data_IF_391702225973
#
_entry.id   IF_391702225973
#
_cell.length_a   1.000
_cell.length_b   1.000
_cell.length_c   1.000
_cell.angle_alpha   90.00
_cell.angle_beta   90.00
_cell.angle_gamma   90.00
#
_symmetry.space_group_name_H-M   'P 1'
#
loop_
_entity.id
_entity.type
_entity.pdbx_description
1 polymer ?
#
# COMPACT_ATOMS: atom_id res chain seq x y z
N UNK A 1 -14.28 3.19 -9.01
CA UNK A 1 -12.78 2.40 -8.52
C UNK A 1 -12.08 2.63 -7.24
N UNK A 2 -12.16 1.32 -6.80
CA UNK A 2 -11.46 1.50 -5.41
C UNK A 2 -9.66 1.25 -5.54
N UNK A 3 -9.35 2.29 -4.74
CA UNK A 3 -7.62 2.61 -5.47
C UNK A 3 -7.05 1.98 -4.20
N UNK A 4 -7.82 0.67 -4.00
CA UNK A 4 -6.56 -0.14 -3.14
C UNK A 4 -6.04 -1.01 -4.20
N UNK A 5 -4.93 -0.95 -4.02
CA UNK A 5 -3.77 -1.49 -5.15
C UNK A 5 -3.71 -3.05 -4.33
N UNK A 6 -4.54 -3.76 -5.03
CA UNK A 6 -4.30 -5.24 -4.15
C UNK A 6 -2.91 -5.96 -4.70
N UNK A 7 -1.91 -6.15 -4.25
CA UNK A 7 -1.29 -7.35 -3.66
C UNK A 7 -1.46 -8.48 -2.49
N UNK A 8 -2.88 -9.08 -3.00
CA UNK A 8 -3.46 -10.29 -2.02
C UNK A 8 -3.46 -9.84 -0.70
N UNK A 9 -4.75 -9.19 -0.40
CA UNK A 9 -5.67 -8.28 1.18
C UNK A 9 -6.55 -7.20 0.74
N UNK A 10 -7.66 -7.65 1.74
CA UNK A 10 -9.13 -7.21 1.94
C UNK A 10 -8.83 -5.71 2.08
N UNK A 11 -10.23 -4.68 1.75
CA UNK A 11 -10.52 -3.36 1.36
C UNK A 11 -10.23 -2.81 2.78
N UNK A 12 -9.91 -1.46 2.06
CA UNK A 12 -9.97 -0.36 2.74
C UNK A 12 -10.98 0.46 2.82
N UNK A 13 -11.81 1.37 3.71
CA UNK A 13 -12.98 2.02 3.93
C UNK A 13 -14.77 1.59 3.93
N UNK A 14 -14.74 1.03 5.30
CA UNK A 14 -15.97 1.40 6.20
C UNK A 14 -15.97 1.26 6.98
N UNK A 15 -16.80 2.30 8.11
CA UNK A 15 -18.15 2.91 8.93
C UNK A 15 -18.41 3.86 8.91
N UNK A 16 -18.45 5.08 8.23
CA UNK A 16 -19.26 6.01 8.84
C UNK A 16 -20.44 6.76 7.55
N UNK A 17 -20.67 5.67 6.99
CA UNK A 17 -22.29 6.57 5.98
C UNK A 17 -22.68 5.33 5.48
N UNK A 18 -23.58 4.24 6.13
CA UNK A 18 -24.02 3.03 6.10
C UNK A 18 -25.69 3.14 7.04
N UNK A 19 -26.52 4.28 6.14
CA UNK A 19 -28.07 4.54 6.52
C UNK A 19 -28.64 3.80 5.41
N UNK A 20 -29.05 2.96 5.98
CA UNK A 20 -30.36 2.16 5.21
C UNK A 20 -31.19 3.24 4.51
N UNK A 21 -31.17 4.30 3.85
CA UNK A 21 -31.89 4.88 3.04
C UNK A 21 -30.86 5.41 1.69
N UNK A 22 -30.23 5.00 1.10
CA UNK A 22 -29.50 5.21 -0.04
C UNK A 22 -29.57 4.28 -0.80
N UNK A 23 -30.68 2.83 -0.14
CA UNK A 23 -30.98 1.68 -1.17
C UNK A 23 -32.00 1.73 -1.86
N UNK A 24 -32.38 2.95 -1.94
CA UNK A 24 -33.74 3.52 -2.10
C UNK A 24 -33.84 4.43 -3.40
N UNK A 25 -32.69 5.01 -4.20
CA UNK A 25 -32.70 6.26 -5.07
C UNK A 25 -31.73 5.80 -6.15
N UNK A 26 -32.01 4.14 -7.16
CA UNK A 26 -31.09 4.49 -8.66
C UNK A 26 -32.45 4.63 -9.15
N UNK A 27 -32.75 5.57 -8.84
CA UNK A 27 -34.01 6.23 -10.61
C UNK A 27 -33.04 7.19 -11.22
N UNK A 28 -32.63 6.56 -12.44
CA UNK A 28 -32.31 7.61 -13.72
C UNK A 28 -32.23 9.17 -13.27
N UNK A 29 -30.65 9.19 -12.70
CA UNK A 29 -30.09 10.53 -13.47
C UNK A 29 -28.47 10.14 -13.60
N UNK A 30 -28.33 11.11 -14.73
CA UNK A 30 -26.86 11.11 -14.78
C UNK A 30 -26.07 11.93 -13.84
N UNK A 31 -25.33 11.18 -12.51
CA UNK A 31 -24.60 12.02 -12.31
C UNK A 31 -23.19 11.28 -13.26
N UNK A 32 -22.72 12.24 -13.84
CA UNK A 32 -21.34 12.17 -14.76
C UNK A 32 -20.68 11.83 -13.31
N UNK A 33 -20.28 10.86 -12.63
CA UNK A 33 -19.29 10.65 -11.46
C UNK A 33 -17.79 11.46 -12.30
N UNK A 34 -17.25 12.34 -11.89
CA UNK A 34 -16.72 13.34 -12.49
C UNK A 34 -15.00 12.99 -12.38
N UNK A 35 -14.90 12.43 -13.54
CA UNK A 35 -13.26 11.34 -13.88
C UNK A 35 -12.05 12.05 -13.01
N UNK A 36 -11.51 11.70 -12.04
CA UNK A 36 -10.72 12.12 -10.94
C UNK A 36 -9.51 12.16 -11.88
N UNK A 37 -8.78 13.30 -11.80
CA UNK A 37 -7.51 13.22 -12.27
C UNK A 37 -6.25 12.75 -11.94
N UNK A 38 -6.47 11.71 -10.07
CA UNK A 38 -5.36 10.58 -9.96
C UNK A 38 -5.73 9.49 -10.88
N UNK A 39 -6.69 9.01 -11.68
CA UNK A 39 -6.42 8.19 -12.60
C UNK A 39 -5.62 7.98 -13.54
N UNK A 40 -5.43 9.67 -13.89
CA UNK A 40 -3.84 9.69 -14.95
C UNK A 40 -2.89 9.25 -14.36
N UNK A 41 -2.45 9.02 -13.09
CA UNK A 41 -1.67 8.66 -12.66
C UNK A 41 -1.45 7.32 -12.37
N UNK A 42 -2.46 6.47 -11.92
CA UNK A 42 -2.62 5.25 -12.23
C UNK A 42 -2.18 4.66 -13.85
N UNK A 43 -2.72 5.70 -14.81
CA UNK A 43 -2.53 5.29 -16.31
C UNK A 43 -1.41 5.27 -16.43
N UNK A 44 -0.72 5.97 -16.38
CA UNK A 44 0.88 6.44 -16.44
C UNK A 44 1.85 5.28 -15.36
N UNK A 45 1.46 5.31 -14.31
CA UNK A 45 2.31 3.79 -13.91
C UNK A 45 1.86 2.78 -14.48
N UNK A 46 0.49 2.26 -14.37
CA UNK A 46 0.79 1.08 -15.68
C UNK A 46 1.12 1.13 -16.91
N UNK A 47 1.15 2.07 -17.66
CA UNK A 47 1.47 2.35 -19.36
C UNK A 47 3.20 2.02 -18.91
N UNK A 48 4.00 2.81 -18.19
CA UNK A 48 5.45 2.30 -18.35
C UNK A 48 5.56 1.30 -17.64
N UNK A 49 4.88 0.38 -16.53
CA UNK A 49 5.18 -0.75 -16.51
C UNK A 49 5.01 -1.54 -17.05
N UNK A 50 3.61 -2.01 -17.90
CA UNK A 50 3.37 -3.28 -18.88
C UNK A 50 4.52 -2.83 -19.90
N UNK A 51 4.79 -1.62 -20.59
CA UNK A 51 5.52 -1.00 -21.80
C UNK A 51 6.86 -1.68 -21.20
N UNK A 52 7.50 -1.52 -20.47
CA UNK A 52 9.12 -1.83 -20.21
C UNK A 52 8.68 -3.43 -19.41
N UNK A 53 7.58 -4.40 -19.60
CA UNK A 53 7.32 -5.31 -19.21
C UNK A 53 7.89 -5.70 -17.22
N UNK A 54 7.03 -4.40 -17.25
CA UNK A 54 7.86 -4.82 -15.07
C UNK A 54 6.90 -4.85 -14.70
N UNK A 55 5.76 -4.92 -15.18
CA UNK A 55 4.27 -5.47 -14.39
C UNK A 55 3.33 -6.26 -15.08
N UNK A 56 1.92 -6.91 -14.70
CA UNK A 56 0.85 -7.61 -15.12
C UNK A 56 0.10 -7.02 -14.71
N UNK A 57 -1.12 -6.74 -15.00
CA UNK A 57 -1.99 -6.02 -14.34
C UNK A 57 -3.60 -6.87 -14.54
N UNK A 58 -4.39 -6.85 -14.17
CA UNK A 58 -5.77 -7.73 -14.26
C UNK A 58 -6.65 -6.37 -13.62
N UNK A 59 -7.86 -7.08 -14.23
CA UNK A 59 -9.71 -5.90 -13.78
C UNK A 59 -10.30 -7.24 -13.19
N UNK A 60 -10.97 -6.83 -12.13
CA UNK A 60 -12.18 -7.35 -11.72
C UNK A 60 -13.42 -6.44 -11.62
N UNK A 61 -14.72 -7.50 -11.99
CA UNK A 61 -15.73 -6.98 -11.62
C UNK A 61 -16.68 -7.01 -10.46
N UNK A 62 -17.33 -6.50 -9.93
CA UNK A 62 -18.08 -6.42 -9.12
C UNK A 62 -19.58 -7.15 -9.41
N UNK A 63 -20.87 -7.07 -8.57
CA UNK A 63 -22.07 -7.36 -9.16
C UNK A 63 -22.57 -6.00 -9.63
N UNK A 64 -22.65 -6.14 -11.48
CA UNK A 64 -23.26 -5.50 -12.21
C UNK A 64 -24.87 -5.69 -12.31
N UNK A 65 -25.70 -4.64 -12.31
CA UNK A 65 -27.09 -4.14 -11.83
C UNK A 65 -27.72 -5.02 -12.94
N UNK A 66 -27.30 -4.63 -14.01
CA UNK A 66 -28.17 -5.20 -15.47
C UNK A 66 -27.40 -6.55 -15.82
N UNK A 67 -26.62 -7.52 -15.40
CA UNK A 67 -26.10 -8.83 -15.94
C UNK A 67 -27.53 -9.44 -15.87
N UNK A 68 -27.76 -10.46 -16.89
CA UNK A 68 -28.38 -11.46 -16.91
C UNK A 68 -27.44 -12.95 -17.59
N UNK A 69 -28.17 -13.97 -17.46
CA UNK A 69 -27.21 -15.61 -17.45
C UNK A 69 -26.92 -14.92 -19.04
N UNK A 70 -25.66 -15.65 -19.11
CA UNK A 70 -24.79 -15.52 -20.62
C UNK A 70 -25.69 -17.00 -21.29
N UNK A 71 -26.23 -17.63 -21.03
CA UNK A 71 -26.56 -18.91 -22.13
C UNK A 71 -25.71 -19.53 -22.16
N UNK A 72 -24.22 -19.55 -21.51
CA UNK A 72 -23.50 -20.23 -21.12
C UNK A 72 -23.17 -21.66 -19.96
N UNK A 73 -21.97 -22.06 -20.38
CA UNK A 73 -22.19 -23.42 -19.07
C UNK A 73 -21.24 -22.56 -18.10
N UNK A 74 -22.04 -21.35 -17.64
CA UNK A 74 -20.68 -20.17 -16.92
C UNK A 74 -21.89 -19.59 -15.59
N UNK A 75 -21.72 -19.59 -14.46
CA UNK A 75 -22.41 -18.87 -13.08
C UNK A 75 -22.39 -17.63 -13.15
N UNK A 76 -21.92 -16.62 -14.12
CA UNK A 76 -21.31 -15.64 -13.94
C UNK A 76 -22.62 -14.89 -14.92
N UNK A 77 -22.96 -13.85 -14.42
CA UNK A 77 -23.93 -13.35 -16.16
C UNK A 77 -23.11 -12.07 -16.40
N UNK A 78 -23.92 -11.57 -17.98
CA UNK A 78 -23.25 -10.51 -18.73
C UNK A 78 -24.25 -9.45 -18.47
N UNK A 79 -23.30 -8.19 -18.49
CA UNK A 79 -23.89 -6.58 -18.76
C UNK A 79 -24.66 -7.01 -20.03
N UNK A 80 -25.65 -6.72 -20.38
CA UNK A 80 -26.60 -6.73 -20.90
C UNK A 80 -25.96 -5.24 -22.38
N UNK A 81 -26.16 -4.29 -21.67
CA UNK A 81 -25.76 -3.45 -22.64
C UNK A 81 -24.31 -3.02 -22.83
N UNK A 82 -23.23 -3.87 -22.09
CA UNK A 82 -21.84 -3.51 -22.06
C UNK A 82 -20.88 -4.58 -22.75
N UNK A 83 -21.45 -5.91 -22.48
CA UNK A 83 -20.76 -7.36 -22.50
C UNK A 83 -19.32 -7.37 -20.96
N UNK A 84 -19.79 -6.60 -20.36
CA UNK A 84 -18.65 -6.83 -19.19
C UNK A 84 -19.39 -8.08 -18.39
N UNK A 85 -18.36 -8.74 -18.10
CA UNK A 85 -19.25 -9.98 -16.94
C UNK A 85 -18.92 -9.67 -15.71
N UNK A 86 -20.08 -10.08 -15.23
CA UNK A 86 -20.23 -9.75 -13.57
C UNK A 86 -19.36 -10.95 -12.28
N UNK A 87 -18.68 -10.23 -11.34
CA UNK A 87 -17.89 -10.66 -10.29
C UNK A 87 -17.28 -11.33 -10.95
N UNK A 88 -16.56 -11.23 -11.90
CA UNK A 88 -15.25 -11.85 -13.16
C UNK A 88 -13.66 -11.08 -12.84
N UNK A 89 -12.61 -11.94 -13.71
CA UNK A 89 -11.70 -11.49 -13.76
C UNK A 89 -11.13 -11.11 -15.49
N UNK A 90 -10.39 -10.05 -15.58
CA UNK A 90 -9.28 -9.63 -16.73
C UNK A 90 -8.33 -9.64 -16.92
N UNK A 91 -8.06 -9.95 -17.86
CA UNK A 91 -6.11 -9.56 -18.02
C UNK A 91 -6.29 -8.77 -19.14
N UNK A 92 -5.32 -7.58 -18.56
CA UNK A 92 -4.96 -6.71 -19.24
C UNK A 92 -3.34 -7.45 -20.50
N UNK A 93 -3.65 -7.49 -21.16
CA UNK A 93 -2.68 -8.11 -22.36
C UNK A 93 -1.83 -6.58 -23.34
N UNK A 94 -2.60 -5.71 -23.33
CA UNK A 94 -1.58 -4.46 -23.61
C UNK A 94 -2.17 -2.93 -23.45
N UNK A 95 -1.45 -1.67 -23.91
CA UNK A 95 -1.81 -0.75 -23.19
C UNK A 95 -1.20 0.11 -24.34
N UNK A 96 -2.21 1.45 -24.35
CA UNK A 96 -1.79 2.26 -25.55
C UNK A 96 -2.52 3.49 -25.60
N UNK A 97 -1.67 4.74 -26.10
CA UNK A 97 -2.81 5.80 -26.52
C UNK A 97 -2.41 6.28 -28.01
N UNK A 98 -3.40 7.05 -27.98
CA UNK A 98 -3.79 7.57 -29.78
C UNK A 98 -4.33 8.72 -29.40
N UNK A 99 -3.67 9.61 -30.48
CA UNK A 99 -4.74 10.60 -30.70
C UNK A 99 -5.40 11.24 -29.06
N UNK A 100 -4.50 11.57 -27.97
CA UNK A 100 -5.36 11.74 -26.84
C UNK A 100 -6.30 10.48 -26.45
N UNK A 101 -6.51 9.56 -27.00
CA UNK A 101 -7.61 8.07 -26.26
C UNK A 101 -6.44 7.66 -25.49
N UNK A 102 -6.80 6.99 -24.44
CA UNK A 102 -6.03 5.96 -23.02
C UNK A 102 -6.75 4.49 -23.76
N UNK A 103 -6.25 3.51 -24.29
CA UNK A 103 -7.08 2.31 -24.56
C UNK A 103 -6.21 1.09 -24.16
N UNK A 104 -7.01 -0.09 -23.64
CA UNK A 104 -6.66 -0.62 -22.68
C UNK A 104 -6.88 -2.39 -23.69
N UNK A 105 -6.26 -3.20 -23.95
CA UNK A 105 -6.56 -4.62 -24.70
C UNK A 105 -6.64 -5.50 -23.48
N UNK A 106 -7.38 -5.99 -23.36
CA UNK A 106 -8.12 -6.78 -22.70
C UNK A 106 -8.83 -8.24 -22.82
N UNK A 107 -8.56 -9.12 -21.63
CA UNK A 107 -8.65 -10.62 -22.54
C UNK A 107 -9.91 -10.76 -21.47
N UNK A 108 -10.78 -11.50 -21.72
CA UNK A 108 -11.19 -12.41 -21.41
C UNK A 108 -11.13 -13.90 -21.20
N UNK A 109 -11.22 -14.58 -19.67
CA UNK A 109 -10.45 -16.09 -19.67
C UNK A 109 -11.54 -16.86 -20.30
N UNK A 110 -12.67 -16.54 -20.44
CA UNK A 110 -13.18 -17.43 -20.81
C UNK A 110 -13.32 -17.47 -22.77
N UNK A 111 -12.37 -16.61 -22.91
CA UNK A 111 -12.27 -16.76 -24.17
C UNK A 111 -13.35 -16.28 -25.27
N UNK A 112 -14.20 -15.92 -24.62
CA UNK A 112 -15.62 -15.55 -25.57
C UNK A 112 -16.23 -14.41 -25.02
N UNK A 113 -17.37 -13.33 -25.17
CA UNK A 113 -17.74 -12.26 -24.75
C UNK A 113 -16.76 -11.12 -24.77
N UNK A 114 -17.46 -10.55 -25.56
CA UNK A 114 -16.78 -9.10 -25.73
C UNK A 114 -17.25 -7.57 -25.38
N UNK A 115 -16.34 -6.75 -25.11
CA UNK A 115 -16.74 -5.45 -24.81
C UNK A 115 -17.88 -5.05 -26.09
N UNK A 116 -18.96 -4.30 -25.52
CA UNK A 116 -20.11 -4.21 -26.40
C UNK A 116 -20.31 -2.55 -27.20
N UNK A 117 -19.33 -1.67 -26.38
CA UNK A 117 -19.13 -0.03 -26.37
C UNK A 117 -18.41 0.41 -27.49
N UNK A 118 -17.40 1.59 -27.22
CA UNK A 118 -16.53 2.24 -28.14
C UNK A 118 -15.11 1.49 -27.97
N UNK A 119 -14.59 1.24 -29.33
CA UNK A 119 -13.91 0.70 -29.81
C UNK A 119 -14.07 -0.79 -29.29
N UNK A 120 -14.96 -1.59 -29.75
CA UNK A 120 -15.51 -3.29 -29.93
C UNK A 120 -15.45 -3.33 -31.74
N UNK A 121 -15.36 -4.62 -31.70
CA UNK A 121 -15.64 -5.01 -32.78
C UNK A 121 -16.47 -4.92 -33.54
N UNK A 122 -18.24 -4.03 -33.05
CA UNK A 122 -18.86 -3.37 -33.88
C UNK A 122 -18.95 -2.18 -34.10
N UNK A 123 -17.78 -1.56 -33.54
CA UNK A 123 -17.84 0.14 -33.67
C UNK A 123 -17.25 0.68 -35.24
N UNK A 124 -17.69 0.46 -35.90
CA UNK A 124 -17.54 0.83 -37.24
C UNK A 124 -17.24 2.42 -37.58
N UNK A 125 -17.43 3.12 -36.53
CA UNK A 125 -17.23 4.91 -36.92
C UNK A 125 -15.83 4.93 -36.05
N UNK A 126 -15.63 4.24 -34.93
CA UNK A 126 -14.48 4.98 -34.73
C UNK A 126 -13.02 4.15 -35.11
N UNK A 127 -13.32 3.21 -35.78
CA UNK A 127 -11.82 2.05 -36.54
C UNK A 127 -11.84 2.84 -37.52
N UNK A 128 -10.48 3.19 -37.70
CA UNK A 128 -9.68 3.42 -39.06
C UNK A 128 -8.69 2.29 -39.26
N UNK A 129 -8.01 2.22 -40.49
CA UNK A 129 -7.10 1.37 -40.96
C UNK A 129 -5.62 1.89 -40.02
N UNK A 130 -5.76 2.96 -40.49
CA UNK A 130 -4.49 3.75 -39.56
C UNK A 130 -4.58 3.23 -38.01
N UNK A 131 -5.95 3.34 -37.26
CA UNK A 131 -6.11 2.73 -36.01
C UNK A 131 -5.91 1.14 -35.84
N UNK A 132 -5.99 0.22 -36.66
CA UNK A 132 -6.11 -1.40 -36.75
C UNK A 132 -4.47 -1.43 -36.62
N UNK A 133 -3.91 -0.90 -37.83
CA UNK A 133 -2.60 -1.15 -37.83
C UNK A 133 -1.24 -0.51 -36.49
N UNK A 134 -1.73 0.20 -36.11
CA UNK A 134 -1.14 0.47 -34.91
C UNK A 134 -1.64 0.22 -33.65
N UNK A 135 -2.71 -0.07 -33.11
CA UNK A 135 -3.32 -1.18 -32.36
C UNK A 135 -3.00 -2.51 -32.12
N UNK A 136 -2.36 -3.32 -33.50
CA UNK A 136 -2.03 -4.58 -34.09
C UNK A 136 -3.18 -5.39 -33.61
N UNK A 137 -4.72 -4.81 -34.21
CA UNK A 137 -6.01 -5.50 -34.37
C UNK A 137 -6.95 -5.49 -35.55
N UNK A 138 -7.00 -6.49 -36.02
CA UNK A 138 -8.00 -6.89 -37.26
C UNK A 138 -9.63 -6.98 -36.49
N UNK A 139 -9.92 -5.76 -37.55
CA UNK A 139 -11.74 -6.22 -37.21
C UNK A 139 -12.05 -7.39 -37.54
N UNK A 140 -12.05 -7.72 -38.90
CA UNK A 140 -12.39 -8.78 -40.24
C UNK A 140 -12.36 -9.92 -38.87
N UNK A 141 -11.02 -10.57 -38.44
CA UNK A 141 -10.56 -11.99 -37.83
C UNK A 141 -11.93 -11.70 -36.41
N UNK A 142 -12.06 -10.68 -35.68
CA UNK A 142 -12.53 -10.14 -34.41
C UNK A 142 -14.26 -10.28 -34.57
N UNK A 143 -14.90 -10.04 -35.74
CA UNK A 143 -16.53 -10.51 -36.57
C UNK A 143 -16.60 -11.50 -36.74
N UNK A 144 -15.15 -12.30 -36.93
CA UNK A 144 -15.54 -13.75 -37.52
C UNK A 144 -15.09 -14.70 -36.52
N UNK A 145 -14.79 -14.47 -35.25
CA UNK A 145 -14.26 -15.33 -34.63
C UNK A 145 -14.11 -14.78 -33.14
N UNK A 146 -14.87 -14.91 -32.34
CA UNK A 146 -15.11 -14.88 -30.73
C UNK A 146 -13.66 -15.23 -30.12
N UNK A 147 -12.61 -14.58 -29.01
CA UNK A 147 -11.96 -14.61 -28.23
C UNK A 147 -11.42 -14.29 -27.43
N UNK A 148 -12.63 -13.29 -26.57
CA UNK A 148 -12.66 -13.05 -25.85
C UNK A 148 -12.06 -11.66 -25.50
N UNK A 149 -11.12 -11.55 -26.70
CA UNK A 149 -10.16 -10.05 -26.78
C UNK A 149 -10.57 -9.06 -27.32
N UNK A 150 -10.18 -7.63 -26.63
CA UNK A 150 -11.14 -6.60 -27.00
C UNK A 150 -9.98 -5.04 -26.67
N UNK A 151 -10.44 -3.76 -27.31
CA UNK A 151 -9.54 -2.79 -27.23
C UNK A 151 -11.15 -1.86 -26.37
N UNK A 152 -10.66 -1.13 -25.14
CA UNK A 152 -11.68 -0.54 -24.50
C UNK A 152 -11.12 0.92 -24.37
N UNK A 153 -11.52 1.76 -23.61
CA UNK A 153 -10.95 3.29 -23.17
C UNK A 153 -10.86 3.12 -21.74
N UNK A 154 -9.67 3.93 -21.54
CA UNK A 154 -9.81 3.62 -19.73
C UNK A 154 -10.98 4.34 -19.05
N UNK A 155 -11.62 5.60 -19.32
CA UNK A 155 -12.47 5.97 -18.63
C UNK A 155 -13.44 5.04 -18.64
N UNK A 156 -13.90 4.13 -19.78
CA UNK A 156 -15.24 2.69 -19.28
C UNK A 156 -14.41 1.93 -18.75
N UNK A 157 -13.15 1.36 -18.44
CA UNK A 157 -12.23 0.72 -17.29
C UNK A 157 -12.99 1.45 -16.27
N UNK A 158 -12.39 2.62 -15.65
CA UNK A 158 -12.87 3.07 -14.90
C UNK A 158 -14.33 3.24 -14.23
N UNK A 159 -15.20 3.45 -15.23
CA UNK A 159 -16.53 3.21 -14.29
C UNK A 159 -17.27 1.89 -14.79
N UNK A 160 -16.63 1.24 -15.07
CA UNK A 160 -17.44 -0.32 -15.33
C UNK A 160 -17.18 -1.59 -14.26
N UNK A 161 -15.18 -1.27 -14.31
CA UNK A 161 -14.38 -1.95 -13.32
C UNK A 161 -14.34 -1.84 -11.91
N UNK A 162 -14.76 -2.49 -10.79
CA UNK A 162 -14.10 -2.17 -9.12
C UNK A 162 -12.92 -1.98 -8.89
N UNK A 163 -11.85 -3.22 -9.55
CA UNK A 163 -10.54 -3.36 -8.95
C UNK A 163 -9.56 -3.39 -10.62
N UNK A 164 -8.40 -2.89 -9.86
CA UNK A 164 -7.64 -3.17 -10.72
C UNK A 164 -6.24 -4.16 -9.44
N UNK A 165 -6.02 -4.94 -10.02
CA UNK A 165 -4.74 -5.56 -9.44
C UNK A 165 -3.06 -5.43 -10.46
N UNK A 166 -2.21 -5.00 -9.69
CA UNK A 166 -0.95 -4.68 -10.21
C UNK A 166 0.19 -5.49 -9.56
N UNK A 167 1.14 -6.63 -10.62
CA UNK A 167 1.62 -7.37 -9.92
C UNK A 167 3.04 -6.78 -10.59
N UNK A 168 3.66 -5.84 -9.85
CA UNK A 168 5.35 -5.90 -10.22
C UNK A 168 6.28 -7.11 -10.12
N UNK A 169 7.25 -7.06 -11.16
CA UNK A 169 8.51 -7.31 -11.07
C UNK A 169 9.47 -7.00 -9.68
N UNK A 170 9.52 -7.64 -9.07
CA UNK A 170 10.34 -6.82 -7.70
C UNK A 170 12.10 -6.59 -8.34
N UNK A 171 12.50 -6.65 -9.53
CA UNK A 171 13.97 -6.54 -10.03
C UNK A 171 13.95 -5.38 -10.13
N UNK A 172 12.70 -4.52 -10.17
CA UNK A 172 12.60 -2.97 -10.29
C UNK A 172 13.14 -2.18 -9.02
N UNK A 173 13.13 -2.99 -7.57
CA UNK A 173 13.66 -2.80 -6.71
C UNK A 173 15.18 -2.89 -6.10
N UNK A 174 15.94 -2.11 -6.13
CA UNK A 174 17.74 -2.40 -6.31
C UNK A 174 17.96 -3.04 -4.98
N UNK A 175 17.40 -2.66 -3.59
CA UNK A 175 17.06 -3.19 -2.21
C UNK A 175 16.15 -4.08 -1.91
N UNK A 176 16.20 -5.45 -1.85
CA UNK A 176 15.74 -6.33 -1.19
C UNK A 176 15.58 -6.64 0.00
N UNK A 177 14.94 -7.07 0.62
CA UNK A 177 15.18 -7.96 2.19
C UNK A 177 14.38 -8.95 2.23
N UNK A 178 14.63 -10.08 3.20
CA UNK A 178 13.85 -11.34 3.63
C UNK A 178 13.73 -11.71 4.46
N UNK A 179 13.51 -11.70 5.80
CA UNK A 179 13.17 -12.48 6.67
C UNK A 179 12.31 -13.72 7.06
N UNK A 180 12.26 -14.53 7.06
CA UNK A 180 11.77 -15.85 7.58
C UNK A 180 11.89 -16.39 9.15
N UNK A 181 10.71 -15.85 10.19
CA UNK A 181 10.54 -15.90 10.93
C UNK A 181 9.45 -16.38 11.62
N UNK A 182 8.96 -16.63 12.98
CA UNK A 182 7.61 -16.39 13.28
C UNK A 182 7.34 -16.28 14.86
N UNK A 183 5.98 -16.05 14.66
CA UNK A 183 5.59 -15.29 16.05
C UNK A 183 5.27 -16.47 16.73
N UNK A 184 6.41 -16.13 17.66
CA UNK A 184 6.42 -17.19 18.76
C UNK A 184 5.52 -16.45 19.91
N UNK A 185 4.64 -17.48 21.03
CA UNK A 185 3.94 -17.33 21.63
C UNK A 185 4.30 -17.42 22.96
N UNK A 186 4.18 -16.24 24.00
CA UNK A 186 5.40 -15.42 25.13
C UNK A 186 4.34 -16.23 26.68
N UNK A 187 4.53 -16.81 27.28
CA UNK A 187 4.46 -17.46 28.35
C UNK A 187 3.65 -16.02 29.35
N UNK A 188 4.48 -14.85 29.11
CA UNK A 188 4.21 -13.57 29.51
C UNK A 188 2.87 -12.95 29.26
N UNK A 189 2.86 -13.31 27.85
CA UNK A 189 1.54 -13.13 27.01
C UNK A 189 0.49 -13.37 27.83
N UNK A 190 0.33 -14.92 27.80
CA UNK A 190 -0.70 -16.30 28.20
C UNK A 190 -1.16 -15.48 29.65
N UNK A 191 0.00 -15.17 30.36
CA UNK A 191 -0.33 -15.15 31.61
C UNK A 191 -0.87 -13.84 32.60
N UNK A 192 -0.28 -12.86 31.23
CA UNK A 192 -1.09 -11.45 31.76
C UNK A 192 -2.53 -11.31 31.16
N UNK A 193 -3.04 -10.38 32.33
CA UNK A 193 -4.49 -9.69 32.55
C UNK A 193 -4.55 -9.58 31.18
N UNK A 194 -3.82 -8.78 30.25
CA UNK A 194 -4.33 -8.19 28.76
C UNK A 194 -5.25 -8.94 27.74
N UNK A 195 -5.92 -8.70 27.08
CA UNK A 195 -6.77 -9.56 26.66
C UNK A 195 -6.05 -9.97 25.09
N UNK A 196 -5.13 -9.03 24.76
CA UNK A 196 -4.55 -9.00 23.37
C UNK A 196 -3.05 -8.45 23.39
N UNK A 197 -2.82 -8.11 22.40
CA UNK A 197 -1.26 -7.46 22.06
C UNK A 197 -1.33 -5.79 22.48
N UNK A 198 -2.47 -5.17 21.95
CA UNK A 198 -3.21 -4.05 21.70
C UNK A 198 -2.32 -2.76 22.78
N UNK A 199 -2.09 -3.81 24.03
CA UNK A 199 -1.33 -2.66 25.21
C UNK A 199 0.09 -2.43 25.85
N UNK A 200 0.71 -4.23 25.18
CA UNK A 200 2.07 -4.68 25.53
C UNK A 200 2.53 -5.74 23.94
N UNK A 201 3.49 -5.03 23.48
CA UNK A 201 4.19 -5.28 22.29
C UNK A 201 5.47 -5.60 22.57
N UNK A 202 5.83 -5.92 23.64
CA UNK A 202 7.08 -5.71 23.99
C UNK A 202 7.68 -7.42 23.82
N UNK A 203 6.63 -8.19 23.35
CA UNK A 203 7.08 -9.49 23.16
C UNK A 203 6.73 -10.02 22.26
N UNK A 204 5.91 -9.24 21.20
CA UNK A 204 5.94 -9.03 19.50
C UNK A 204 7.26 -8.96 19.27
N UNK A 205 7.51 -9.91 17.58
CA UNK A 205 8.17 -9.90 16.57
C UNK A 205 8.47 -8.59 16.10
N UNK A 206 9.24 -7.75 16.29
CA UNK A 206 9.90 -6.62 16.14
C UNK A 206 11.22 -6.33 15.21
N UNK A 207 10.86 -5.74 14.42
CA UNK A 207 12.31 -5.52 13.33
C UNK A 207 13.15 -4.18 12.84
N UNK A 208 14.23 -3.61 13.45
CA UNK A 208 14.48 -2.80 13.61
C UNK A 208 15.44 -2.59 11.90
N UNK A 209 14.21 -1.40 11.05
CA UNK A 209 14.70 -0.77 10.00
C UNK A 209 15.80 0.65 9.81
N UNK A 210 16.70 0.64 9.20
CA UNK A 210 17.26 1.53 8.68
C UNK A 210 17.60 1.95 7.51
N UNK A 211 17.24 3.10 7.51
CA UNK A 211 17.16 3.88 6.19
C UNK A 211 18.49 4.91 6.02
N UNK A 212 19.37 4.27 4.82
CA UNK A 212 20.37 5.63 4.84
C UNK A 212 20.47 6.67 3.92
N UNK A 213 20.38 7.53 4.43
CA UNK A 213 20.26 8.75 3.78
C UNK A 213 21.10 10.07 3.94
N UNK A 214 21.35 11.36 3.56
CA UNK A 214 22.59 11.62 3.07
C UNK A 214 22.23 13.04 4.69
N UNK A 215 23.26 13.44 5.16
CA UNK A 215 22.92 14.06 6.75
C UNK A 215 22.40 15.41 6.09
N UNK A 216 22.94 16.20 4.90
CA UNK A 216 22.18 17.40 4.72
C UNK A 216 19.89 17.26 4.44
N UNK A 217 20.36 15.95 4.14
CA UNK A 217 18.52 15.63 4.20
C UNK A 217 18.07 15.46 5.22
N UNK A 218 18.50 15.51 6.18
CA UNK A 218 17.76 15.40 7.56
C UNK A 218 17.53 16.36 8.45
N UNK A 219 17.03 16.86 9.64
CA UNK A 219 16.70 18.08 10.07
C UNK A 219 17.49 18.31 11.08
N UNK A 220 17.46 19.26 11.61
CA UNK A 220 18.21 19.75 12.64
C UNK A 220 19.24 19.11 13.82
N UNK A 221 18.17 18.38 14.54
CA UNK A 221 17.95 16.93 15.37
C UNK A 221 18.47 15.68 14.83
N UNK A 222 18.74 15.62 13.55
CA UNK A 222 19.22 14.32 12.88
C UNK A 222 17.85 13.49 12.91
N UNK A 223 17.06 13.78 13.65
CA UNK A 223 15.85 12.54 13.68
C UNK A 223 15.21 12.50 12.94
N UNK A 224 14.39 13.22 12.00
CA UNK A 224 14.03 13.08 10.50
C UNK A 224 14.22 13.32 8.94
N UNK A 225 13.81 12.70 8.00
CA UNK A 225 14.32 13.39 6.69
C UNK A 225 13.46 14.66 6.07
N UNK A 226 14.10 15.47 5.69
CA UNK A 226 13.46 16.54 5.59
C UNK A 226 13.49 16.98 3.92
N UNK A 227 14.43 15.85 2.82
CA UNK A 227 14.66 15.90 1.89
C UNK A 227 13.66 16.04 0.79
N UNK A 228 13.65 16.80 -0.41
CA UNK A 228 12.86 17.25 -1.27
C UNK A 228 11.95 15.98 -2.05
N UNK A 229 12.23 14.59 -1.96
CA UNK A 229 12.17 13.61 -2.65
C UNK A 229 11.45 12.43 -1.53
N UNK A 230 10.26 12.38 -1.87
CA UNK A 230 9.78 11.36 -0.92
C UNK A 230 10.83 9.98 -1.16
N UNK A 231 10.88 9.48 0.09
CA UNK A 231 11.91 7.84 0.21
C UNK A 231 10.60 6.93 0.05
N UNK A 232 9.94 6.29 -0.36
CA UNK A 232 9.23 5.19 -0.65
C UNK A 232 9.70 4.04 -0.37
N UNK A 233 9.29 3.06 0.87
CA UNK A 233 9.50 1.88 1.38
C UNK A 233 8.40 1.21 1.30
N UNK A 234 8.78 -0.45 0.79
CA UNK A 234 6.91 -1.12 0.33
C UNK A 234 7.57 -2.63 1.13
N UNK A 235 6.52 -2.76 2.05
CA UNK A 235 6.52 -3.79 2.88
C UNK A 235 5.48 -5.00 3.08
N UNK A 236 5.77 -6.02 2.54
CA UNK A 236 4.83 -7.26 2.54
C UNK A 236 5.17 -8.05 3.74
N UNK A 237 4.13 -8.22 4.46
CA UNK A 237 3.78 -9.41 5.10
C UNK A 237 3.28 -10.02 5.07
N UNK A 238 4.05 -11.57 4.75
CA UNK A 238 2.99 -13.22 4.15
C UNK A 238 3.05 -14.06 4.97
N UNK A 239 2.37 -14.52 5.79
CA UNK A 239 2.22 -15.25 6.61
C UNK A 239 2.00 -17.23 5.80
N UNK A 240 2.25 -17.91 6.34
CA UNK A 240 2.58 -19.44 6.01
C UNK A 240 1.36 -19.96 6.27
N UNK A 241 0.91 -20.08 5.04
CA UNK A 241 -0.60 -21.24 5.72
C UNK A 241 -0.52 -22.52 5.56
N UNK A 242 -1.04 -23.80 5.97
CA UNK A 242 -0.32 -25.28 6.27
C UNK A 242 -1.53 -25.88 5.58
N UNK A 243 -2.28 -25.37 6.54
CA UNK A 243 -3.80 -25.72 6.27
C UNK A 243 -4.89 -25.13 5.76
N UNK A 244 -5.50 -24.43 5.14
CA UNK A 244 -6.36 -23.17 4.84
C UNK A 244 -7.38 -23.30 5.87
N UNK A 245 -8.01 -24.54 5.99
CA UNK A 245 -9.51 -24.86 6.34
C UNK A 245 -9.35 -24.09 8.38
N UNK A 246 -8.21 -24.64 8.73
CA UNK A 246 -7.74 -24.27 9.99
C UNK A 246 -6.80 -23.14 10.59
N UNK A 247 -6.56 -22.23 9.31
CA UNK A 247 -5.33 -21.54 9.80
C UNK A 247 -6.26 -19.73 9.26
N UNK A 248 -6.64 -20.07 8.09
CA UNK A 248 -7.92 -18.71 7.64
C UNK A 248 -8.48 -17.89 7.99
N UNK A 249 -9.23 -19.24 9.37
CA UNK A 249 -11.11 -18.77 9.84
C UNK A 249 -10.51 -17.28 11.11
N UNK A 250 -9.31 -17.45 11.55
CA UNK A 250 -9.23 -16.78 12.98
C UNK A 250 -8.15 -15.59 13.32
N UNK A 251 -6.92 -16.10 12.73
CA UNK A 251 -5.83 -14.85 12.53
C UNK A 251 -6.11 -13.59 12.11
N UNK A 252 -6.37 -12.42 12.65
CA UNK A 252 -5.97 -11.47 11.85
C UNK A 252 -4.88 -10.56 12.06
N UNK A 253 -3.98 -10.54 11.34
CA UNK A 253 -2.43 -10.14 11.44
C UNK A 253 -2.12 -8.42 10.97
N UNK A 254 -1.41 -7.91 11.57
CA UNK A 254 -1.22 -6.31 10.77
C UNK A 254 0.27 -6.61 11.20
N UNK A 255 0.40 -5.19 10.31
CA UNK A 255 2.23 -4.79 10.40
C UNK A 255 2.09 -3.03 11.03
N UNK A 256 2.66 -2.53 12.51
CA UNK A 256 2.54 -1.37 12.55
C UNK A 256 3.65 -0.90 12.39
N UNK A 257 4.32 0.55 11.81
CA UNK A 257 5.40 1.08 12.08
C UNK A 257 5.64 2.26 13.06
N UNK A 258 6.71 2.26 13.80
CA UNK A 258 7.00 3.25 14.58
C UNK A 258 8.54 3.52 14.92
N UNK A 259 8.70 5.15 14.57
CA UNK A 259 10.09 5.78 14.88
C UNK A 259 10.57 5.11 15.65
N UNK A 260 11.99 5.32 15.73
CA UNK A 260 12.54 4.85 16.81
C UNK A 260 13.94 3.89 16.11
N UNK A 261 14.64 3.46 17.01
CA UNK A 261 15.25 2.42 16.66
C UNK A 261 14.94 0.91 18.14
N UNK A 262 14.81 1.43 19.16
CA UNK A 262 14.50 0.65 20.34
C UNK A 262 13.27 -0.12 20.43
N UNK A 263 13.45 -1.54 20.84
CA UNK A 263 12.10 -2.17 21.30
C UNK A 263 10.79 -1.04 21.54
N UNK A 264 10.16 -1.51 21.10
CA UNK A 264 8.75 -0.60 21.91
C UNK A 264 8.32 -1.35 22.86
N UNK A 265 7.84 -1.08 24.01
CA UNK A 265 7.35 -2.23 25.05
C UNK A 265 5.83 -1.81 25.20
N UNK A 266 5.66 -0.40 25.23
CA UNK A 266 3.82 -0.49 25.56
C UNK A 266 4.05 0.76 24.07
N UNK A 267 2.97 0.07 23.04
CA UNK A 267 3.11 1.41 21.97
C UNK A 267 2.09 2.55 21.92
N UNK A 268 2.91 3.81 21.52
CA UNK A 268 1.70 4.56 21.74
C UNK A 268 1.16 4.84 19.99
N UNK A 269 1.28 5.82 19.66
CA UNK A 269 0.47 5.96 18.35
C UNK A 269 1.44 5.52 16.96
N UNK A 270 1.75 4.56 16.72
CA UNK A 270 2.23 4.36 15.08
C UNK A 270 2.53 5.69 14.39
N UNK A 271 3.28 5.65 12.92
CA UNK A 271 3.23 6.66 12.17
C UNK A 271 2.86 5.84 11.25
N UNK A 272 2.67 4.45 10.76
CA UNK A 272 2.08 3.94 10.36
C UNK A 272 1.24 2.67 11.03
N UNK A 273 -0.15 2.87 11.03
CA UNK A 273 -0.77 1.58 12.04
C UNK A 273 -1.08 0.58 10.62
N UNK A 274 -0.64 -0.71 10.69
CA UNK A 274 -1.16 -1.36 9.76
C UNK A 274 -2.66 -2.02 10.01
N UNK A 275 -3.60 -2.29 8.73
CA UNK A 275 -5.12 -3.01 9.57
C UNK A 275 -4.65 -4.36 9.04
N UNK A 276 -5.45 -4.58 10.23
CA UNK A 276 -5.42 -5.97 11.13
C UNK A 276 -6.58 -6.82 9.73
N UNK A 277 -5.87 -7.51 8.69
CA UNK A 277 -6.36 -8.52 7.84
C UNK A 277 -6.02 -10.11 8.22
N UNK A 278 -7.13 -10.63 7.85
CA UNK A 278 -7.18 -12.30 7.42
C UNK A 278 -6.90 -12.45 6.66
N UNK A 279 -6.35 -12.32 5.58
CA UNK A 279 -5.56 -12.27 4.12
C UNK A 279 -3.83 -13.30 4.58
N UNK A 280 -3.89 -13.74 3.33
CA UNK A 280 -2.34 -14.17 3.55
C UNK A 280 -1.49 -13.69 3.57
N UNK A 281 -1.66 -12.38 3.14
CA UNK A 281 -0.57 -11.09 3.01
C UNK A 281 -0.96 -9.87 3.49
N UNK A 282 -0.28 -8.99 3.68
CA UNK A 282 -0.61 -7.64 4.11
C UNK A 282 0.41 -6.71 3.51
N UNK A 283 0.06 -5.62 1.91
CA UNK A 283 1.46 -5.28 1.71
C UNK A 283 1.05 -3.20 1.98
N UNK A 284 2.43 -2.90 2.81
CA UNK A 284 2.02 -1.83 3.69
C UNK A 284 3.61 -0.81 2.81
N UNK A 285 2.92 0.43 2.24
CA UNK A 285 3.46 1.41 1.95
C UNK A 285 3.85 2.48 3.32
N UNK A 286 5.31 2.98 3.16
CA UNK A 286 6.35 3.80 4.63
C UNK A 286 6.51 4.69 3.30
N UNK A 287 5.96 5.97 3.12
CA UNK A 287 6.42 7.29 2.82
C UNK A 287 7.11 8.06 3.94
N UNK A 288 8.14 8.42 3.60
CA UNK A 288 8.76 9.50 4.03
C UNK A 288 9.71 10.69 3.55
N UNK A 289 9.60 11.68 4.20
CA UNK A 289 9.66 13.40 3.67
C UNK A 289 8.70 13.72 2.55
N UNK A 290 9.42 14.65 1.39
CA UNK A 290 8.56 15.04 0.10
C UNK A 290 7.70 15.98 0.47
N UNK A 291 7.32 16.74 -0.32
CA UNK A 291 6.62 18.03 -0.32
C UNK A 291 5.06 18.28 0.62
N UNK A 292 4.21 17.31 0.05
CA UNK A 292 2.74 16.94 0.61
C UNK A 292 3.15 16.66 2.22
N UNK A 293 4.31 16.16 2.66
CA UNK A 293 4.32 15.78 4.22
C UNK A 293 4.87 17.00 5.21
N UNK A 294 5.02 18.12 4.23
CA UNK A 294 5.41 19.64 4.87
C UNK A 294 4.24 20.43 4.97
N UNK A 295 3.07 19.83 3.93
CA UNK A 295 1.60 20.52 3.67
C UNK A 295 1.13 20.41 5.36
N UNK A 296 0.89 18.89 5.56
CA UNK A 296 0.28 18.45 6.55
C UNK A 296 0.43 18.58 7.87
N UNK A 297 2.23 19.13 7.72
CA UNK A 297 2.54 19.66 9.36
C UNK A 297 1.78 21.29 9.61
N UNK A 298 2.13 21.59 8.43
CA UNK A 298 1.80 23.25 8.63
C UNK A 298 0.22 23.22 8.93
N UNK A 299 -0.52 22.53 8.93
CA UNK A 299 -1.97 22.53 10.02
C UNK A 299 -1.77 22.14 11.06
N UNK A 300 -0.72 21.25 12.08
CA UNK A 300 -0.74 20.85 13.13
C UNK A 300 0.19 22.34 14.28
N UNK A 301 0.96 22.60 13.75
CA UNK A 301 1.60 24.28 13.98
C UNK A 301 1.11 25.47 13.94
N UNK A 302 0.23 25.51 13.57
CA UNK A 302 -0.54 27.30 13.77
C UNK A 302 -1.25 27.44 14.12
N UNK A 303 -0.95 27.08 15.86
CA UNK A 303 -1.26 27.31 16.97
C UNK A 303 0.41 27.84 18.25
N UNK A 304 1.16 28.37 17.53
CA UNK A 304 2.06 29.11 18.38
C UNK A 304 2.86 30.04 17.83
N UNK A 305 3.24 31.61 18.19
CA UNK A 305 4.55 32.45 17.40
C UNK A 305 4.52 32.72 16.60
N UNK A 306 3.48 33.76 16.22
CA UNK A 306 3.32 35.40 15.48
C UNK A 306 4.49 35.95 16.55
N UNK A 307 5.33 36.10 16.32
CA UNK A 307 6.43 37.24 16.83
C UNK A 307 7.71 36.65 16.26
N UNK A 308 8.65 37.40 15.74
CA UNK A 308 9.62 37.46 15.29
C UNK A 308 11.14 36.80 14.65
N UNK A 309 10.74 36.74 13.02
CA UNK A 309 12.04 36.30 12.26
C UNK A 309 11.68 37.37 10.83
N UNK A 310 11.40 38.30 10.95
CA UNK A 310 11.47 39.55 9.67
C UNK A 310 13.15 39.97 9.80
N UNK A 311 14.05 39.59 10.53
CA UNK A 311 15.43 40.39 10.06
C UNK A 311 16.58 39.49 9.70
N UNK A 312 16.47 38.27 9.47
CA UNK A 312 17.80 37.62 8.88
C UNK A 312 17.84 36.77 7.38
N UNK A 313 17.49 37.91 6.30
CA UNK A 313 17.16 37.33 4.61
C UNK A 313 17.75 38.51 4.12
N UNK A 314 18.74 39.73 4.45
CA UNK A 314 19.70 40.00 3.51
C UNK A 314 21.01 40.21 4.42
N UNK A 315 21.48 39.25 4.15
CA UNK A 315 23.21 38.73 4.36
C UNK A 315 23.29 37.46 3.85
N UNK A 316 23.02 36.70 2.66
CA UNK A 316 23.20 35.27 1.90
C UNK A 316 23.55 35.58 0.61
N UNK A 317 24.09 36.95 -0.02
CA UNK A 317 24.52 36.85 -1.86
C UNK A 317 25.76 37.97 -1.46
N UNK A 318 26.65 36.47 -1.17
CA UNK A 318 28.03 37.05 -1.65
C UNK A 318 28.58 35.60 -1.25
N UNK A 319 29.48 35.40 -2.50
CA UNK A 319 30.52 34.26 -1.52
C UNK A 319 29.79 32.73 -2.62
N UNK A 320 29.71 33.01 -3.69
CA UNK A 320 29.99 31.77 -4.29
C UNK A 320 31.49 31.83 -5.23
N UNK A 321 32.09 31.02 -5.12
CA UNK A 321 33.28 30.29 -5.43
C UNK A 321 34.27 29.99 -4.72
N UNK A 322 34.60 28.49 -4.94
CA UNK A 322 36.30 27.87 -5.18
C UNK A 322 35.92 27.06 -3.83
N UNK A 323 35.75 25.98 -3.62
CA UNK A 323 36.31 24.58 -2.86
C UNK A 323 35.48 22.86 -3.59
N UNK A 324 35.99 22.31 -4.67
CA UNK A 324 35.70 21.41 -4.78
C UNK A 324 36.61 20.46 -4.00
N UNK A 325 35.96 19.99 -2.60
CA UNK A 325 36.80 19.24 -1.65
C UNK A 325 35.70 18.26 -2.12
N UNK A 326 36.21 16.39 -2.47
CA UNK A 326 35.56 15.73 -2.34
C UNK A 326 35.06 16.02 -0.81
N UNK A 327 34.22 15.68 0.00
CA UNK A 327 33.20 15.34 1.60
C UNK A 327 32.76 14.12 0.41
N UNK A 328 33.69 12.80 1.26
CA UNK A 328 32.84 11.66 1.41
C UNK A 328 31.59 12.11 1.88
N UNK A 329 30.29 11.34 0.95
CA UNK A 329 28.78 11.21 1.86
C UNK A 329 29.01 10.82 2.61
N UNK A 330 28.36 11.74 4.22
CA UNK A 330 28.53 11.22 5.33
C UNK A 330 27.02 10.29 5.59
N UNK A 331 26.42 9.33 4.78
CA UNK A 331 25.40 8.34 5.16
C UNK A 331 24.87 8.44 7.17
N UNK A 332 23.82 8.96 6.82
CA UNK A 332 23.08 8.46 8.44
C UNK A 332 21.55 8.02 8.39
N UNK A 333 21.42 7.31 9.57
CA UNK A 333 20.55 6.22 9.37
C UNK A 333 19.26 7.29 10.09
N UNK A 334 17.94 7.00 9.39
CA UNK A 334 16.57 7.23 9.91
C UNK A 334 15.96 5.80 10.47
N UNK A 335 15.75 5.54 11.73
CA UNK A 335 15.18 4.56 11.92
C UNK A 335 13.86 4.03 12.54
N UNK A 336 13.32 2.88 12.19
CA UNK A 336 12.52 2.57 12.70
C UNK A 336 11.98 1.55 12.82
N UNK A 337 10.92 0.78 14.04
CA UNK A 337 10.29 -0.07 13.90
C UNK A 337 9.14 -0.58 14.02
N UNK A 338 9.35 -2.16 13.18
CA UNK A 338 7.81 -2.48 12.59
C UNK A 338 7.72 -3.87 13.52
N UNK A 339 6.54 -3.44 14.00
CA UNK A 339 5.74 -4.67 14.61
C UNK A 339 4.96 -5.13 14.53
N UNK A 340 5.27 -6.74 13.76
CA UNK A 340 3.85 -7.99 13.62
C UNK A 340 2.95 -8.32 15.09
N UNK A 341 1.88 -7.84 14.79
CA UNK A 341 0.88 -7.90 16.02
C UNK A 341 -0.40 -9.23 15.21
N UNK A 342 -1.22 -9.79 16.20
CA UNK A 342 -2.04 -10.10 16.22
C UNK A 342 -3.35 -9.69 17.01
N UNK A 343 -4.36 -9.31 15.97
CA UNK A 343 -5.65 -8.93 16.90
C UNK A 343 -6.41 -9.98 18.03
N UNK A 344 -6.48 -9.88 18.54
CA UNK A 344 -7.18 -10.92 19.92
C UNK A 344 -7.15 -12.15 20.13
N UNK A 345 -6.03 -12.44 19.46
CA UNK A 345 -5.13 -13.69 19.76
C UNK A 345 -3.82 -13.72 19.92
N UNK A 346 -3.22 -14.92 20.80
CA UNK A 346 -1.76 -15.21 20.91
C UNK A 346 -1.56 -16.58 20.48
N UNK A 347 -1.40 -16.99 19.11
CA UNK A 347 -1.22 -18.03 18.82
C UNK A 347 -0.37 -18.37 18.05
N UNK A 348 0.88 -18.97 18.10
CA UNK A 348 1.70 -19.11 16.96
C UNK A 348 1.72 -19.29 15.41
N UNK A 349 2.48 -18.73 14.76
CA UNK A 349 2.19 -18.60 13.29
C UNK A 349 4.14 -18.48 12.38
N UNK A 350 3.79 -19.24 11.28
CA UNK A 350 5.33 -18.45 10.55
C UNK A 350 4.69 -17.58 9.57
N UNK A 351 5.68 -16.49 9.28
CA UNK A 351 5.26 -15.12 8.35
C UNK A 351 7.03 -15.19 7.66
N UNK A 352 7.00 -14.14 6.87
CA UNK A 352 7.62 -13.82 6.40
C UNK A 352 7.51 -12.42 5.79
N UNK A 353 8.39 -11.38 5.94
CA UNK A 353 8.72 -9.88 5.74
C UNK A 353 9.53 -9.84 4.55
N UNK A 354 9.00 -9.18 3.29
CA UNK A 354 9.91 -8.75 2.51
C UNK A 354 9.59 -7.16 2.51
N UNK A 355 10.84 -6.40 1.75
CA UNK A 355 11.49 -5.33 2.27
C UNK A 355 11.61 -4.40 1.03
N UNK A 356 11.22 -3.92 0.34
CA UNK A 356 11.64 -3.43 -1.20
C UNK A 356 11.78 -1.69 -0.87
N UNK A 357 13.08 -1.11 -1.46
CA UNK A 357 13.29 -0.09 -1.52
C UNK A 357 13.89 0.20 -2.97
N UNK A 358 14.02 1.59 -3.31
CA UNK A 358 14.89 2.41 -4.43
C UNK A 358 16.45 2.79 -3.01
N UNK A 359 15.96 2.65 -1.66
CA UNK A 359 17.12 3.90 -1.35
C UNK A 359 17.49 2.55 -0.63
N UNK A 360 18.64 2.52 0.02
CA UNK A 360 19.90 1.68 0.54
C UNK A 360 19.09 1.41 2.04
N UNK A 361 18.92 0.56 2.30
CA UNK A 361 18.40 0.27 4.01
C UNK A 361 18.94 -1.45 5.00
N UNK A 362 18.67 -1.45 5.67
CA UNK A 362 19.22 -2.61 6.15
C UNK A 362 17.75 -2.86 7.62
N UNK A 363 17.72 -3.87 7.74
CA UNK A 363 16.62 -4.56 8.38
C UNK A 363 17.23 -6.11 9.20
N UNK A 364 16.94 -6.23 10.83
CA UNK A 364 17.36 -7.45 11.31
C UNK A 364 16.24 -7.15 12.22
N UNK A 365 16.18 -8.62 12.73
CA UNK A 365 15.25 -8.95 14.09
C UNK A 365 15.92 -8.16 15.31
N UNK A 366 15.06 -7.29 16.12
CA UNK A 366 15.60 -7.04 17.40
C UNK A 366 15.27 -8.58 18.17
N UNK A 367 15.93 -8.66 19.11
CA UNK A 367 16.09 -9.47 20.30
C UNK A 367 14.90 -9.34 21.46
N UNK A 368 14.39 -10.69 21.88
CA UNK A 368 13.58 -10.92 22.42
C UNK A 368 13.30 -9.42 24.09
N UNK A 369 12.32 -9.00 24.51
CA UNK A 369 12.55 -7.98 25.97
C UNK A 369 13.48 -8.82 27.05
N UNK A 370 12.78 -10.40 27.26
CA UNK A 370 13.46 -11.40 28.19
C UNK A 370 13.49 -12.26 27.61
N UNK A 371 14.90 -13.30 27.51
CA UNK A 371 15.34 -14.15 27.21
C UNK A 371 15.00 -15.38 28.34
N UNK A 372 15.09 -16.53 28.27
CA UNK A 372 14.59 -17.47 29.05
C UNK A 372 15.58 -17.89 30.09
N UNK A 373 16.92 -17.08 29.86
CA UNK A 373 18.13 -17.26 30.99
C UNK A 373 18.05 -15.91 31.77
N UNK A 374 16.67 -15.48 32.33
CA UNK A 374 16.76 -14.16 32.86
C UNK A 374 16.34 -14.52 34.93
N UNK A 375 17.43 -13.97 35.53
CA UNK A 375 17.95 -13.89 36.73
C UNK A 375 17.12 -12.61 37.34
N UNK A 376 16.43 -13.19 38.31
CA UNK A 376 15.94 -11.94 39.36
C UNK A 376 17.16 -11.80 40.78
N UNK A 377 17.81 -10.58 40.33
CA UNK A 377 18.42 -10.06 41.15
C UNK A 377 18.07 -9.14 42.53
N UNK A 378 17.98 -9.67 43.94
CA UNK A 378 17.42 -9.07 44.87
C UNK A 378 17.94 -8.18 45.67
N UNK A 379 17.99 -7.02 45.50
CA UNK A 379 19.11 -5.84 46.29
C UNK A 379 18.09 -5.26 47.43
N UNK A 380 18.43 -5.72 48.63
CA UNK A 380 18.13 -5.23 49.85
C UNK A 380 18.73 -3.75 50.30
N UNK A 381 17.62 -3.06 50.44
CA UNK A 381 17.62 -1.71 50.46
C UNK A 381 16.44 -0.70 50.54
N UNK A 382 16.30 0.00 51.48
CA UNK A 382 15.30 0.92 52.06
C UNK A 382 14.94 2.06 50.54
N UNK A 383 13.31 2.47 50.45
CA UNK A 383 13.27 4.19 49.26
C UNK A 383 13.61 4.89 50.66
N UNK A 384 14.25 5.46 50.00
CA UNK A 384 14.87 7.06 50.32
C UNK A 384 14.32 8.32 49.80
N UNK A 385 14.64 9.36 50.01
CA UNK A 385 14.20 10.11 48.95
C UNK A 385 14.96 10.73 47.99
N UNK A 386 16.52 10.04 47.94
CA UNK A 386 17.20 10.11 46.91
C UNK A 386 17.26 9.09 45.75
N UNK A 387 16.64 7.98 46.18
CA UNK A 387 16.40 6.49 45.48
C UNK A 387 14.83 6.59 45.34
N UNK A 388 14.16 7.36 45.77
CA UNK A 388 12.50 7.06 45.05
C UNK A 388 12.60 7.99 44.53
N UNK A 389 12.99 7.22 42.84
CA UNK A 389 12.80 8.34 41.71
C UNK A 389 11.04 7.96 41.34
N UNK A 390 10.53 8.87 41.67
CA UNK A 390 9.11 9.32 41.77
C UNK A 390 8.82 10.26 40.59
N UNK A 391 7.51 9.56 39.70
CA UNK A 391 7.35 10.66 38.75
C UNK A 391 6.77 12.18 39.69
N UNK A 392 7.77 13.17 38.91
CA UNK A 392 7.57 14.33 38.85
C UNK A 392 6.14 15.23 38.90
N UNK A 393 4.55 14.49 39.03
CA UNK A 393 3.39 15.12 38.52
C UNK A 393 2.80 15.54 40.00
N UNK A 394 3.92 16.31 40.99
CA UNK A 394 3.15 17.16 42.12
C UNK A 394 4.49 17.63 42.81
N UNK A 395 4.87 18.81 41.85
CA UNK A 395 5.15 20.14 42.43
C UNK A 395 5.07 21.62 41.23
#
# INVERSE_FOLDING_TARGET
MDMSAYVCGSADHYDYINTEENLIMRTDKENEETYDEKWDEVWDNMYDGIKKGKCVVCLGTLELPDAAPSGLDYPEGVSISTGIVTKHAYSILNIESYKGDKLLYIKNPWGCIRWKGKYSHHDEETWTKKLQKKLNYSLEKAKNKDDGCFWIQWKDVVKYFSHIYICWNSIIFPYQFEIHTKWENSSFINNSILLDDTHLVAYNPQFALHINVNKEDLSEDGMHYIGKKPIEIWILLSRHVRDRKTDVSQKYLALHIHAGKDRIVCPLFPIKQGIYSNGECTFTKLVIGGEENIAQKGKLDKSKDDNNKKEKLAKRSNEAEEGQDNEQEILRNVDFVLIVSQYSQKDEFNFTLKVFSHTHLSIYELPQLLTDSYESLYFKGKWTSKCAGGCSNNL
#
